data_IF_374843919116
#
_entry.id   IF_374843919116
#
_cell.length_a   1.000
_cell.length_b   1.000
_cell.length_c   1.000
_cell.angle_alpha   90.00
_cell.angle_beta   90.00
_cell.angle_gamma   90.00
#
_symmetry.space_group_name_H-M   'P 1'
#
loop_
_entity.id
_entity.type
_entity.pdbx_description
1 polymer ?
#
# COMPACT_ATOMS: atom_id res chain seq x y z
N UNK A 1 25.32 13.98 26.32
CA UNK A 1 24.11 14.56 25.72
C UNK A 1 22.70 14.75 26.74
N UNK A 2 22.19 15.65 26.75
CA UNK A 2 21.13 16.27 27.07
C UNK A 2 19.69 15.74 26.63
N UNK A 3 18.46 15.77 27.64
CA UNK A 3 17.78 15.78 27.40
C UNK A 3 16.89 16.06 25.73
N UNK A 4 17.36 17.20 25.84
CA UNK A 4 16.86 18.36 24.62
C UNK A 4 17.93 17.25 23.17
N UNK A 5 18.99 17.49 23.65
CA UNK A 5 19.68 16.54 22.32
C UNK A 5 19.19 15.65 22.22
N UNK A 6 19.20 14.44 22.72
CA UNK A 6 18.09 13.27 22.19
C UNK A 6 17.03 13.85 21.32
N UNK A 7 16.43 14.23 22.25
CA UNK A 7 14.84 14.76 21.24
C UNK A 7 15.03 15.08 19.93
N UNK A 8 15.93 15.81 19.80
CA UNK A 8 16.26 16.44 18.14
C UNK A 8 16.93 15.40 17.18
N UNK A 9 18.18 14.44 18.12
CA UNK A 9 18.59 13.61 17.22
C UNK A 9 17.72 12.50 16.68
N UNK A 10 16.53 12.46 17.83
CA UNK A 10 15.14 11.16 17.67
C UNK A 10 14.07 11.82 16.32
N UNK A 11 14.02 13.08 16.58
CA UNK A 11 13.32 14.13 15.34
C UNK A 11 13.72 13.48 13.77
N UNK A 12 15.03 13.89 13.64
CA UNK A 12 15.63 14.39 12.96
C UNK A 12 15.42 13.04 11.90
N UNK A 13 15.81 11.47 12.93
CA UNK A 13 16.00 10.22 12.57
C UNK A 13 14.56 9.87 12.38
N UNK A 14 13.19 10.46 12.64
CA UNK A 14 12.38 10.03 12.65
C UNK A 14 11.91 10.77 10.81
N UNK A 15 12.52 12.05 10.86
CA UNK A 15 12.40 12.81 9.38
C UNK A 15 12.87 11.90 8.15
N UNK A 16 13.91 11.37 8.67
CA UNK A 16 14.79 10.59 7.60
C UNK A 16 14.15 9.40 7.18
N UNK A 17 13.39 8.32 8.12
CA UNK A 17 13.11 7.25 7.49
C UNK A 17 11.80 7.72 7.45
N UNK A 18 11.05 8.86 7.17
CA UNK A 18 9.75 9.10 6.59
C UNK A 18 9.82 9.67 5.27
N UNK A 19 11.01 10.30 4.99
CA UNK A 19 11.54 10.41 3.79
C UNK A 19 11.96 9.46 3.01
N UNK A 20 13.03 8.29 3.55
CA UNK A 20 12.73 7.49 2.60
C UNK A 20 11.60 6.46 2.29
N UNK A 21 10.76 6.04 3.16
CA UNK A 21 9.43 5.64 3.15
C UNK A 21 8.58 6.38 1.55
N UNK A 22 8.84 7.57 1.81
CA UNK A 22 7.98 8.37 0.71
C UNK A 22 8.03 8.51 0.00
N UNK A 23 9.53 8.49 -0.59
CA UNK A 23 10.82 7.88 -2.16
C UNK A 23 10.13 5.99 -2.52
N UNK A 24 10.15 5.34 -1.16
CA UNK A 24 9.67 3.79 -1.72
C UNK A 24 8.11 4.06 -2.12
N UNK A 25 7.20 4.97 -1.87
CA UNK A 25 6.12 4.88 -1.95
C UNK A 25 5.49 5.70 -2.93
N UNK A 26 6.45 6.46 -3.62
CA UNK A 26 6.07 7.40 -5.02
C UNK A 26 5.86 6.67 -6.04
N UNK A 27 6.33 5.50 -6.72
CA UNK A 27 5.55 5.07 -7.64
C UNK A 27 4.20 4.07 -7.24
N UNK A 28 3.84 3.69 -6.32
CA UNK A 28 2.84 3.67 -5.57
C UNK A 28 2.21 4.17 -5.40
N UNK A 29 1.88 5.60 -5.78
CA UNK A 29 0.68 6.67 -5.36
C UNK A 29 0.91 6.18 -3.64
N UNK A 30 1.58 6.45 -2.58
CA UNK A 30 1.27 7.02 -1.16
C UNK A 30 1.39 5.43 -0.55
N UNK A 31 1.36 4.06 -1.17
CA UNK A 31 1.14 2.98 -0.44
C UNK A 31 2.83 2.20 -0.81
N UNK A 32 3.17 1.37 0.21
CA UNK A 32 4.28 0.26 -0.06
C UNK A 32 3.52 -0.63 1.29
N UNK A 33 4.59 -2.13 0.71
CA UNK A 33 4.14 -2.86 1.47
C UNK A 33 5.24 -2.94 2.95
N UNK A 34 4.87 -3.88 3.70
CA UNK A 34 5.65 -3.97 5.04
C UNK A 34 7.03 -4.53 4.51
N UNK A 35 6.99 -5.85 3.66
CA UNK A 35 7.78 -6.30 3.32
C UNK A 35 8.47 -5.33 2.53
N UNK A 36 8.67 -4.21 1.68
CA UNK A 36 9.53 -2.92 0.64
C UNK A 36 9.83 -2.39 2.55
N UNK A 37 9.61 -1.74 3.40
CA UNK A 37 10.05 -1.35 4.46
C UNK A 37 10.76 -2.04 5.32
N UNK A 38 10.90 -3.69 5.17
CA UNK A 38 11.86 -4.28 5.67
C UNK A 38 13.25 -4.52 4.96
N UNK A 39 13.08 -4.45 3.70
CA UNK A 39 13.47 -4.38 2.60
C UNK A 39 14.60 -3.50 2.83
N UNK A 40 14.27 -1.94 3.14
CA UNK A 40 14.67 -0.86 3.04
C UNK A 40 15.44 -0.89 4.76
N UNK A 41 15.49 -1.52 5.31
CA UNK A 41 15.87 -1.53 6.99
C UNK A 41 14.81 -1.03 7.64
N UNK A 42 13.77 -0.66 7.79
CA UNK A 42 12.91 -0.31 8.50
C UNK A 42 12.67 -1.13 9.33
N UNK A 43 12.84 -1.35 11.06
CA UNK A 43 12.01 -2.38 11.68
C UNK A 43 10.79 -1.84 11.75
N UNK A 44 10.05 -3.64 12.27
CA UNK A 44 8.58 -3.82 12.67
C UNK A 44 8.53 -2.12 14.03
N UNK A 45 8.97 -2.66 14.69
CA UNK A 45 8.82 -0.95 15.93
C UNK A 45 8.82 0.07 15.25
N UNK A 46 9.60 0.23 13.95
CA UNK A 46 9.77 1.67 13.25
C UNK A 46 8.31 2.11 13.10
N UNK A 47 7.95 1.03 12.25
CA UNK A 47 6.96 0.73 11.63
C UNK A 47 5.81 1.05 12.51
N UNK A 48 5.54 0.11 13.33
CA UNK A 48 4.66 0.12 14.20
C UNK A 48 4.42 1.41 15.12
N UNK A 49 5.34 1.98 15.42
CA UNK A 49 5.60 3.61 16.19
C UNK A 49 4.89 4.72 15.53
N UNK A 50 4.95 4.53 13.98
CA UNK A 50 4.62 5.54 13.00
C UNK A 50 3.46 5.77 12.94
N UNK A 51 2.84 4.10 12.63
CA UNK A 51 1.30 4.09 12.64
C UNK A 51 0.55 4.57 14.02
N UNK A 52 1.21 3.87 14.75
CA UNK A 52 0.63 4.41 16.20
C UNK A 52 0.80 5.31 16.82
N UNK A 53 1.99 6.57 15.80
CA UNK A 53 1.95 8.15 15.63
C UNK A 53 0.65 8.75 14.99
N UNK A 54 0.25 8.26 14.02
CA UNK A 54 -0.54 8.97 13.12
C UNK A 54 0.20 9.39 12.38
N UNK A 55 1.61 9.08 11.67
CA UNK A 55 2.33 9.67 10.79
C UNK A 55 1.84 8.53 9.15
N UNK A 56 1.16 7.50 9.85
CA UNK A 56 1.04 6.27 8.22
C UNK A 56 -0.08 5.62 9.20
N UNK A 57 -0.85 5.05 7.71
CA UNK A 57 -2.29 4.29 7.91
C UNK A 57 -2.10 2.81 8.05
N UNK A 58 -2.78 2.15 8.33
CA UNK A 58 -2.92 0.70 7.94
C UNK A 58 -3.27 0.32 6.82
N UNK A 59 -2.94 -0.49 5.08
CA UNK A 59 -4.17 0.14 4.21
C UNK A 59 -4.53 -1.62 4.21
N UNK A 60 -3.93 -3.02 4.59
CA UNK A 60 -4.23 -3.98 4.39
C UNK A 60 -3.22 -5.01 5.40
N UNK A 61 -3.35 -5.96 5.22
CA UNK A 61 -2.42 -7.19 5.92
C UNK A 61 -0.91 -7.06 5.64
N UNK A 62 -0.94 -6.71 3.54
CA UNK A 62 0.33 -6.53 3.62
C UNK A 62 1.11 -5.27 3.43
N UNK A 63 -0.58 -3.92 3.57
CA UNK A 63 -0.27 -2.85 2.53
C UNK A 63 -0.48 -1.87 3.99
N UNK A 64 0.42 -0.46 3.83
CA UNK A 64 0.72 1.10 4.25
C UNK A 64 0.53 1.76 4.29
N UNK A 65 -0.45 2.61 4.18
CA UNK A 65 -0.02 4.32 3.60
C UNK A 65 0.80 5.21 4.21
N UNK A 66 1.96 5.72 3.59
CA UNK A 66 2.93 6.32 3.57
C UNK A 66 2.45 8.10 4.33
N UNK A 67 1.19 8.18 4.58
CA UNK A 67 0.18 9.26 4.87
C UNK A 67 -0.35 8.79 6.02
N UNK A 68 -1.32 9.71 7.28
CA UNK A 68 -2.28 9.76 8.00
C UNK A 68 -3.32 8.99 7.58
N UNK A 69 -3.52 9.32 6.18
CA UNK A 69 -4.80 8.48 5.66
C UNK A 69 -5.04 7.14 4.80
N UNK A 70 -6.16 6.56 4.77
CA UNK A 70 -6.55 5.45 3.44
C UNK A 70 -6.01 5.62 2.55
N UNK A 71 -5.56 4.89 1.43
CA UNK A 71 -5.10 5.08 0.41
C UNK A 71 -6.31 5.95 -0.80
N UNK A 72 -6.35 5.96 -1.58
CA UNK A 72 -7.07 6.92 -2.50
C UNK A 72 -6.78 6.66 -4.12
N UNK A 73 -7.24 6.88 -5.28
CA UNK A 73 -6.52 7.22 -6.32
C UNK A 73 -6.11 5.92 -6.63
N UNK A 74 -5.10 5.55 -7.58
CA UNK A 74 -4.00 4.91 -7.77
C UNK A 74 -3.67 3.93 -6.74
N UNK A 75 -3.11 4.52 -5.81
CA UNK A 75 -2.75 3.62 -4.43
C UNK A 75 -3.76 2.59 -3.73
N UNK A 76 -4.87 2.83 -4.12
CA UNK A 76 -6.43 1.40 -4.32
C UNK A 76 -5.79 0.40 -5.24
N UNK A 77 -5.16 0.65 -6.67
CA UNK A 77 -4.92 -0.35 -7.49
C UNK A 77 -3.88 -1.26 -6.36
N UNK A 78 -3.17 -0.55 -5.94
CA UNK A 78 -1.45 -1.12 -5.74
C UNK A 78 -1.74 -1.76 -4.33
N UNK A 79 -2.64 -0.89 -3.32
CA UNK A 79 -3.80 -1.95 -1.98
C UNK A 79 -4.16 -3.12 -2.98
N UNK A 80 -5.19 -3.58 -3.90
CA UNK A 80 -6.17 -4.80 -4.82
C UNK A 80 -5.42 -5.30 -4.81
N UNK A 81 -3.90 -5.03 -5.70
CA UNK A 81 -3.22 -5.95 -6.16
C UNK A 81 -2.03 -6.67 -4.81
N UNK A 82 -1.41 -6.20 -4.11
CA UNK A 82 -0.70 -6.61 -3.32
C UNK A 82 -1.73 -7.74 -1.94
N UNK A 83 -3.05 -7.07 -2.10
CA UNK A 83 -3.79 -7.90 -1.22
C UNK A 83 -4.40 -9.53 -1.74
N UNK A 84 -4.81 -9.02 -3.01
CA UNK A 84 -4.93 -10.21 -3.69
C UNK A 84 -3.84 -11.17 -3.74
N UNK A 85 -2.78 -11.11 -4.05
CA UNK A 85 -1.90 -12.19 -4.18
C UNK A 85 -1.24 -11.69 -5.14
N UNK A 86 0.56 -12.39 -5.15
CA UNK A 86 1.52 -12.55 -6.35
C UNK A 86 0.86 -12.96 -7.61
N UNK A 87 -0.72 -13.36 -7.95
CA UNK A 87 -1.13 -13.86 -9.45
C UNK A 87 -2.18 -12.80 -9.83
N UNK A 88 -2.12 -11.40 -8.71
CA UNK A 88 -3.09 -10.77 -9.20
C UNK A 88 -2.79 -9.72 -10.14
N UNK A 89 -4.03 -9.35 -11.33
CA UNK A 89 -3.45 -8.20 -12.03
C UNK A 89 -4.54 -7.44 -12.02
N UNK A 90 -5.13 -6.36 -12.41
CA UNK A 90 -6.07 -5.48 -12.69
C UNK A 90 -6.90 -6.04 -13.94
N UNK A 91 -7.83 -5.86 -13.71
CA UNK A 91 -8.87 -6.37 -14.83
C UNK A 91 -10.38 -5.15 -15.23
N UNK A 92 -11.33 -6.00 -16.18
CA UNK A 92 -12.06 -5.24 -16.52
C UNK A 92 -11.68 -3.68 -16.64
N UNK A 93 -13.21 -3.08 -16.18
CA UNK A 93 -13.13 -1.32 -16.15
C UNK A 93 -11.83 -0.51 -15.20
N UNK A 94 -11.22 -1.08 -14.31
CA UNK A 94 -9.96 -0.76 -13.68
C UNK A 94 -8.94 -0.95 -14.23
N UNK A 95 -8.67 -2.21 -15.00
CA UNK A 95 -7.60 -2.16 -16.25
C UNK A 95 -7.41 -0.70 -17.45
N UNK A 96 -8.92 -0.47 -17.65
CA UNK A 96 -9.21 0.88 -18.83
C UNK A 96 -8.66 1.73 -17.62
N UNK A 97 -8.97 2.07 -16.75
CA UNK A 97 -8.70 3.43 -16.10
C UNK A 97 -7.14 3.31 -15.28
N UNK A 98 -6.25 2.52 -15.30
CA UNK A 98 -5.05 1.79 -15.44
C UNK A 98 -4.56 2.78 -16.90
N UNK A 99 -4.95 2.40 -18.09
CA UNK A 99 -5.01 3.05 -19.36
C UNK A 99 -5.36 4.22 -19.85
N UNK A 100 -5.80 4.90 -18.51
CA UNK A 100 -6.43 6.45 -18.98
C UNK A 100 -7.89 6.59 -19.57
N UNK A 101 -8.48 6.06 -19.43
CA UNK A 101 -10.26 6.27 -19.11
C UNK A 101 -10.74 6.76 -18.16
N UNK A 102 -11.31 7.89 -18.76
CA UNK A 102 -11.60 9.29 -18.23
C UNK A 102 -13.55 9.34 -18.17
N UNK A 103 -13.86 10.24 -17.42
CA UNK A 103 -15.68 10.17 -17.45
C UNK A 103 -16.11 8.66 -17.15
N UNK A 104 -15.90 7.79 -16.42
CA UNK A 104 -16.55 6.38 -16.32
C UNK A 104 -16.26 6.77 -15.15
N UNK A 105 -17.38 5.98 -13.85
CA UNK A 105 -17.23 5.42 -12.40
C UNK A 105 -17.66 4.62 -12.38
N UNK A 106 -16.78 3.68 -11.75
CA UNK A 106 -16.68 2.55 -10.73
C UNK A 106 -16.36 2.10 -9.68
N UNK A 107 -17.07 2.13 -9.01
CA UNK A 107 -17.13 1.64 -7.21
C UNK A 107 -16.22 0.68 -6.78
N UNK A 108 -16.49 0.03 -7.77
CA UNK A 108 -14.97 -1.65 -7.18
C UNK A 108 -13.85 -1.63 -8.30
N UNK A 109 -13.02 -2.21 -7.75
CA UNK A 109 -11.86 -2.48 -8.23
C UNK A 109 -12.38 -3.91 -8.74
N UNK A 110 -11.94 -4.00 -10.22
CA UNK A 110 -11.82 -5.44 -10.85
C UNK A 110 -10.07 -5.70 -10.85
N UNK A 111 -10.24 -7.30 -10.29
CA UNK A 111 -8.85 -8.06 -10.32
C UNK A 111 -9.07 -9.34 -10.27
N UNK A 112 -8.44 -9.96 -11.25
CA UNK A 112 -8.00 -11.04 -11.81
C UNK A 112 -7.36 -11.65 -11.13
N UNK A 113 -7.25 -12.93 -10.64
CA UNK A 113 -6.37 -13.67 -10.23
C UNK A 113 -6.64 -14.98 -10.68
N UNK A 114 -5.30 -16.20 -10.76
CA UNK A 114 -5.08 -17.56 -11.30
C UNK A 114 -6.34 -18.32 -10.77
N UNK A 115 -6.63 -19.04 -11.31
CA UNK A 115 -7.40 -20.40 -11.04
C UNK A 115 -7.58 -21.00 -9.86
N UNK A 116 -7.98 -21.77 -9.10
CA UNK A 116 -8.09 -22.28 -7.64
C UNK A 116 -6.99 -21.47 -6.43
N UNK A 117 -6.67 -20.35 -6.68
CA UNK A 117 -6.31 -18.55 -5.26
C UNK A 117 -6.88 -19.03 -4.54
N UNK A 118 -7.37 -19.10 -3.24
CA UNK A 118 -8.29 -18.85 -2.43
C UNK A 118 -7.95 -17.26 -2.08
N UNK A 119 -8.39 -16.08 -2.31
CA UNK A 119 -8.83 -15.21 -1.93
C UNK A 119 -9.02 -15.01 -1.32
N UNK A 120 -8.94 -13.74 -0.11
CA UNK A 120 -9.99 -13.49 1.15
C UNK A 120 -10.42 -11.79 0.68
N UNK A 121 -11.47 -11.60 0.71
CA UNK A 121 -12.79 -10.66 0.52
C UNK A 121 -11.98 -9.51 1.21
N UNK A 122 -11.65 -8.19 -0.16
CA UNK A 122 -10.68 -7.32 0.46
C UNK A 122 -12.27 -6.39 -0.28
N UNK A 123 -12.24 -5.29 0.95
CA UNK A 123 -13.76 -4.19 0.38
C UNK A 123 -13.11 -3.50 -0.60
N UNK A 124 -13.77 -3.38 -1.73
CA UNK A 124 -13.67 -2.42 -2.93
C UNK A 124 -13.20 -2.79 -4.27
N UNK A 125 -12.75 -4.46 -3.50
CA UNK A 125 -12.06 -5.12 -4.80
C UNK A 125 -13.00 -6.49 -4.96
N UNK A 126 -13.56 -6.37 -6.68
CA UNK A 126 -13.96 -7.51 -6.92
C UNK A 126 -13.44 -8.48 -7.58
N UNK A 127 -13.09 -10.29 -7.15
CA UNK A 127 -12.37 -11.08 -7.34
C UNK A 127 -12.69 -11.50 -8.76
N UNK A 128 -12.15 -11.81 -10.29
CA UNK A 128 -12.36 -12.42 -10.80
C UNK A 128 -11.82 -14.10 -11.02
N UNK A 129 -12.43 -14.99 -11.21
CA UNK A 129 -11.12 -16.27 -11.45
C UNK A 129 -11.42 -16.73 -12.91
N UNK A 130 -9.74 -16.79 -13.84
CA UNK A 130 -10.17 -17.24 -14.78
C UNK A 130 -9.66 -18.70 -14.97
N UNK A 131 -10.32 -19.75 -15.58
CA UNK A 131 -9.90 -20.83 -15.42
C UNK A 131 -8.66 -21.22 -16.80
N UNK A 132 -7.64 -21.43 -15.94
CA UNK A 132 -6.81 -22.38 -17.19
C UNK A 132 -7.19 -23.35 -18.23
N UNK A 133 -7.20 -23.07 -19.30
CA UNK A 133 -7.97 -24.39 -20.55
C UNK A 133 -6.47 -24.82 -21.56
#
# INVERSE_FOLDING_TARGET
MTRAERAAAARIETRRRHELATRLAAPHDGVVTYAMLHRAALTRGQVRSAIEGGLWHPAGKHTVSITSDAPTGRGLWWRALWESGASAVLDGVTSLFAWGLKNWNEELLDVTVAHNRRVRAIAGVRHHQVRET
#
